data_IF_506376141297
#
_entry.id   IF_506376141297
#
_cell.length_a   1.000
_cell.length_b   1.000
_cell.length_c   1.000
_cell.angle_alpha   90.00
_cell.angle_beta   90.00
_cell.angle_gamma   90.00
#
_symmetry.space_group_name_H-M   'P 1'
#
loop_
_entity.id
_entity.type
_entity.pdbx_description
1 polymer ?
#
# COMPACT_ATOMS: atom_id res chain seq x y z
N UNK A 1 -12.59 3.81 5.41
CA UNK A 1 -11.79 4.32 4.19
C UNK A 1 -11.54 5.89 4.05
N UNK A 2 -10.57 6.83 3.88
CA UNK A 2 -10.45 7.84 3.41
C UNK A 2 -10.41 8.15 2.23
N UNK A 3 -11.24 9.21 1.56
CA UNK A 3 -10.79 9.27 0.02
C UNK A 3 -9.51 9.33 -0.62
N UNK A 4 -8.82 9.85 0.48
CA UNK A 4 -7.47 9.97 -0.14
C UNK A 4 -6.64 8.73 -0.37
N UNK A 5 -7.25 7.58 0.91
CA UNK A 5 -6.57 6.35 0.81
C UNK A 5 -7.13 5.54 -0.33
N UNK A 6 -8.19 5.78 -0.36
CA UNK A 6 -9.26 4.88 -1.74
C UNK A 6 -8.68 5.19 -3.51
N UNK A 7 -8.14 6.83 -3.24
CA UNK A 7 -7.65 7.27 -4.72
C UNK A 7 -6.15 6.45 -4.42
N UNK A 8 -5.49 6.37 -4.05
CA UNK A 8 -4.28 6.16 -3.57
C UNK A 8 -3.99 4.13 -4.05
N UNK A 9 -4.74 3.49 -3.28
CA UNK A 9 -5.32 2.13 -3.55
C UNK A 9 -5.83 1.81 -5.00
N UNK A 10 -6.57 2.53 -5.38
CA UNK A 10 -6.86 2.71 -7.00
C UNK A 10 -5.55 2.81 -8.02
N UNK A 11 -4.77 3.73 -7.33
CA UNK A 11 -3.67 3.14 -8.47
C UNK A 11 -2.60 2.29 -8.57
N UNK A 12 -2.63 1.92 -6.93
CA UNK A 12 -1.25 0.98 -6.62
C UNK A 12 -1.72 -0.61 -6.23
N UNK A 13 -3.06 -1.00 -6.00
CA UNK A 13 -3.52 -2.10 -5.58
C UNK A 13 -3.36 -3.36 -6.37
N UNK A 14 -3.29 -3.16 -7.87
CA UNK A 14 -2.34 -4.11 -8.98
C UNK A 14 -0.95 -4.14 -8.59
N UNK A 15 -0.39 -3.21 -8.50
CA UNK A 15 1.10 -3.25 -8.33
C UNK A 15 1.78 -3.86 -6.95
N UNK A 16 0.97 -3.40 -5.87
CA UNK A 16 1.43 -4.36 -4.72
C UNK A 16 0.54 -6.17 -4.87
N UNK A 17 -0.48 -6.55 -5.30
CA UNK A 17 -0.68 -8.07 -5.83
C UNK A 17 0.42 -8.44 -6.28
N UNK A 18 0.86 -8.01 -7.40
CA UNK A 18 2.13 -8.19 -8.54
C UNK A 18 3.40 -8.64 -7.53
N UNK A 19 3.51 -7.77 -6.86
CA UNK A 19 4.78 -7.42 -5.91
C UNK A 19 4.67 -8.78 -4.80
N UNK A 20 3.61 -9.29 -4.18
CA UNK A 20 3.90 -10.09 -3.71
C UNK A 20 3.29 -11.21 -4.04
N UNK A 21 3.18 -11.57 -5.30
CA UNK A 21 2.86 -12.77 -5.78
C UNK A 21 3.57 -13.92 -5.71
N UNK A 22 3.38 -14.87 -4.83
CA UNK A 22 4.53 -16.08 -4.50
C UNK A 22 5.56 -16.01 -3.65
N UNK A 23 5.44 -14.66 -3.01
CA UNK A 23 6.34 -14.47 -1.74
C UNK A 23 6.39 -14.45 -0.36
N UNK A 24 4.93 -14.96 -0.13
CA UNK A 24 4.83 -15.29 1.21
C UNK A 24 3.77 -13.68 2.13
N UNK A 25 4.22 -12.71 1.45
CA UNK A 25 3.83 -11.33 1.65
C UNK A 25 2.11 -11.19 1.10
N UNK A 26 1.24 -10.61 2.33
CA UNK A 26 0.01 -10.38 1.78
C UNK A 26 0.23 -9.15 1.24
N UNK A 27 -0.65 -8.95 0.19
CA UNK A 27 -0.73 -7.79 -0.45
C UNK A 27 -1.55 -6.69 0.54
N UNK A 28 -2.38 -6.87 1.50
CA UNK A 28 -2.91 -6.39 2.53
C UNK A 28 -1.67 -5.59 3.63
N UNK A 29 -0.62 -5.97 3.83
CA UNK A 29 -0.03 -6.01 5.16
C UNK A 29 1.16 -4.82 3.84
N UNK A 30 1.72 -5.41 2.57
CA UNK A 30 2.57 -4.46 2.18
C UNK A 30 1.79 -2.89 1.97
N UNK A 31 0.52 -2.91 1.29
CA UNK A 31 -0.16 -1.79 1.38
C UNK A 31 0.00 -0.95 2.56
N UNK A 32 -1.02 -1.52 3.93
CA UNK A 32 -1.05 -1.03 5.01
C UNK A 32 0.16 -0.37 5.39
N UNK A 33 1.39 -1.00 5.41
CA UNK A 33 3.31 -0.50 5.51
C UNK A 33 3.35 0.77 4.74
N UNK A 34 3.05 0.68 3.56
CA UNK A 34 3.33 1.81 2.71
C UNK A 34 2.57 2.68 3.25
N UNK A 35 1.38 2.56 3.07
CA UNK A 35 0.65 4.21 3.69
C UNK A 35 0.94 4.72 5.03
N UNK A 36 1.00 3.83 5.56
CA UNK A 36 0.96 4.38 7.21
C UNK A 36 3.26 4.77 7.35
N UNK A 37 3.95 4.24 6.68
CA UNK A 37 5.12 4.93 6.52
C UNK A 37 5.07 6.02 5.55
N UNK A 38 4.42 6.01 4.62
CA UNK A 38 4.74 6.83 3.36
C UNK A 38 3.42 8.34 3.96
N UNK A 39 3.24 8.01 4.66
CA UNK A 39 1.52 9.70 4.86
C UNK A 39 2.59 10.60 5.02
N UNK A 40 1.84 12.10 4.61
CA UNK A 40 2.35 12.85 4.99
C UNK A 40 1.22 14.08 5.16
N UNK A 41 1.23 15.30 5.58
CA UNK A 41 -0.02 16.18 5.49
C UNK A 41 -0.08 16.92 4.00
N UNK A 42 -0.90 16.88 3.72
CA UNK A 42 -1.66 17.63 2.03
C UNK A 42 -1.73 19.27 2.92
N UNK A 43 -2.04 20.10 1.31
CA UNK A 43 -2.22 21.61 1.68
C UNK A 43 -3.48 21.61 2.98
N UNK A 44 -4.61 20.75 2.49
CA UNK A 44 -5.55 20.77 3.71
C UNK A 44 -4.97 20.42 4.81
N UNK A 45 -4.07 19.59 5.49
CA UNK A 45 -3.64 19.27 6.75
C UNK A 45 -4.12 17.95 6.85
N UNK A 46 -4.73 16.99 5.48
CA UNK A 46 -5.18 15.85 5.83
C UNK A 46 -4.29 14.84 6.19
N UNK A 47 -3.78 13.52 6.10
CA UNK A 47 -2.49 12.54 6.06
C UNK A 47 -3.24 11.61 4.84
N UNK A 48 -2.10 12.11 3.88
CA UNK A 48 -2.32 11.25 2.49
C UNK A 48 -0.82 10.31 2.52
N UNK A 49 -1.02 9.00 1.89
CA UNK A 49 -0.23 8.15 1.52
C UNK A 49 0.58 9.01 0.33
N UNK A 50 2.19 8.25 0.56
CA UNK A 50 3.06 9.14 -0.31
C UNK A 50 3.33 10.21 -0.33
N UNK A 51 3.35 11.16 0.69
CA UNK A 51 3.47 12.65 0.73
C UNK A 51 4.53 12.49 2.23
N UNK A 52 5.31 11.66 2.23
CA UNK A 52 6.89 11.19 3.25
C UNK A 52 7.83 11.92 2.54
N UNK A 53 9.10 12.71 2.95
CA UNK A 53 9.86 12.56 2.61
C UNK A 53 10.58 11.77 1.78
N UNK A 54 10.84 10.47 2.21
CA UNK A 54 11.34 9.34 1.42
C UNK A 54 10.68 9.28 0.39
N UNK A 55 9.52 8.84 0.58
CA UNK A 55 8.35 8.79 -0.72
C UNK A 55 8.47 9.81 -1.79
N UNK A 56 8.40 11.26 -1.15
CA UNK A 56 8.32 12.30 -2.62
C UNK A 56 9.69 12.24 -3.35
N UNK A 57 11.40 12.27 -2.38
CA UNK A 57 12.71 12.25 -3.09
C UNK A 57 13.07 10.90 -3.56
N UNK A 58 12.53 10.01 -3.07
CA UNK A 58 12.98 8.58 -3.25
C UNK A 58 12.37 7.72 -4.09
N UNK A 59 10.95 7.77 -4.11
CA UNK A 59 9.85 6.63 -4.49
C UNK A 59 10.33 5.37 -2.75
N UNK A 60 10.87 6.06 -1.93
CA UNK A 60 10.97 4.93 -0.95
C UNK A 60 9.66 4.89 0.52
N UNK A 61 8.36 4.02 0.11
CA UNK A 61 7.43 4.14 1.09
C UNK A 61 7.61 3.32 2.21
N UNK A 62 8.86 2.87 2.26
CA UNK A 62 8.60 2.14 3.69
C UNK A 62 10.02 2.38 4.23
N UNK A 63 10.28 3.77 3.88
CA UNK A 63 11.67 4.34 5.24
C UNK A 63 12.89 3.08 5.28
N UNK A 64 13.05 2.50 4.18
CA UNK A 64 14.47 1.73 3.91
C UNK A 64 15.14 2.35 3.78
N UNK A 65 16.66 2.31 4.75
CA UNK A 65 17.56 3.00 4.83
C UNK A 65 18.64 1.87 4.02
N UNK A 66 19.87 2.35 3.56
CA UNK A 66 20.93 1.61 2.92
C UNK A 66 21.55 0.14 4.14
N UNK A 67 21.45 -1.00 3.40
CA UNK A 67 22.12 -2.25 3.66
C UNK A 67 22.61 -2.58 3.11
N UNK A 68 23.96 -3.40 3.60
CA UNK A 68 25.25 -3.83 2.77
C UNK A 68 24.92 -4.50 1.66
N UNK A 69 23.88 -5.31 1.44
CA UNK A 69 23.62 -5.68 -0.21
C UNK A 69 23.32 -4.95 -1.30
N UNK A 70 22.89 -3.71 -0.83
CA UNK A 70 21.79 -2.90 -1.85
C UNK A 70 23.31 -2.05 -2.49
N UNK A 71 22.77 -1.79 -3.89
CA UNK A 71 23.93 -1.80 -4.39
C UNK A 71 23.49 -0.52 -5.92
N UNK A 72 21.56 -0.48 -5.26
CA UNK A 72 21.31 1.06 -6.31
C UNK A 72 21.80 2.66 -5.77
N UNK A 73 20.59 3.24 -6.23
CA UNK A 73 20.83 4.82 -5.93
C UNK A 73 20.62 5.09 -4.80
N UNK A 74 21.22 6.10 -3.96
CA UNK A 74 21.25 6.41 -2.48
C UNK A 74 20.62 7.71 -2.22
N UNK A 75 20.10 8.63 -1.29
CA UNK A 75 19.68 9.63 -1.01
C UNK A 75 20.09 10.08 0.43
N UNK A 76 20.83 10.97 1.00
CA UNK A 76 20.96 11.83 2.43
C UNK A 76 19.61 12.44 2.75
N UNK A 77 18.76 12.04 3.98
CA UNK A 77 17.61 12.86 3.76
C UNK A 77 17.27 12.77 5.73
N UNK A 78 16.88 14.01 6.18
CA UNK A 78 16.58 13.91 7.85
C UNK A 78 15.65 12.76 8.01
N UNK A 79 15.75 12.12 9.17
CA UNK A 79 14.85 11.33 9.57
C UNK A 79 13.68 11.83 10.46
N UNK A 80 13.67 12.65 10.50
CA UNK A 80 12.41 13.91 11.22
C UNK A 80 12.51 15.37 10.89
N UNK A 81 11.13 15.88 10.66
CA UNK A 81 11.03 17.32 10.18
C UNK A 81 12.05 17.74 11.10
N UNK A 82 12.16 17.33 12.44
CA UNK A 82 13.10 18.31 13.52
C UNK A 82 14.33 17.99 13.87
N UNK A 83 14.84 16.72 12.91
CA UNK A 83 15.90 16.10 13.28
C UNK A 83 17.18 16.81 12.45
N UNK A 84 18.07 17.27 13.30
CA UNK A 84 19.71 17.79 12.43
C UNK A 84 20.29 16.27 12.16
N UNK A 85 19.79 14.77 12.25
CA UNK A 85 19.96 13.71 12.66
C UNK A 85 19.88 12.74 11.02
N UNK A 86 20.78 12.88 9.68
CA UNK A 86 20.63 12.37 8.53
C UNK A 86 20.66 10.53 8.44
N UNK A 87 20.18 10.20 7.80
CA UNK A 87 20.55 8.61 7.63
C UNK A 87 20.48 8.56 5.56
N UNK A 88 21.04 7.98 5.38
CA UNK A 88 21.16 7.42 4.02
C UNK A 88 19.60 6.51 3.52
N UNK A 89 19.28 6.76 2.91
CA UNK A 89 17.99 5.49 2.60
C UNK A 89 17.91 5.08 0.96
N UNK A 90 17.48 4.03 0.31
CA UNK A 90 17.17 3.40 -0.73
C UNK A 90 16.18 4.43 -1.72
N UNK A 91 16.70 4.71 -3.28
CA UNK A 91 16.30 5.27 -4.04
C UNK A 91 15.82 4.16 -4.81
N UNK A 92 14.55 4.37 -5.33
CA UNK A 92 13.71 3.62 -5.91
C UNK A 92 13.06 4.46 -7.35
N UNK A 93 13.31 3.48 -8.47
CA UNK A 93 12.49 4.39 -9.84
C UNK A 93 10.89 4.34 -9.63
N UNK A 94 10.38 3.61 -9.35
CA UNK A 94 9.18 3.63 -9.10
C UNK A 94 8.17 3.32 -7.72
N UNK A 95 7.15 3.58 -7.54
CA UNK A 95 6.06 2.75 -6.66
C UNK A 95 6.27 1.53 -6.61
N UNK A 96 6.07 0.98 -8.09
CA UNK A 96 6.42 -0.62 -7.74
C UNK A 96 7.82 -1.29 -7.33
N UNK A 97 8.63 -0.46 -7.86
CA UNK A 97 10.24 -0.91 -7.23
C UNK A 97 9.91 -0.82 -5.97
N UNK A 98 9.79 0.09 -5.23
CA UNK A 98 9.25 0.20 -4.18
C UNK A 98 8.81 -1.10 -3.38
N UNK A 99 7.68 -1.42 -3.59
CA UNK A 99 7.41 -2.76 -3.21
C UNK A 99 7.84 -4.07 -3.57
N UNK A 100 8.33 -4.29 -4.88
CA UNK A 100 9.48 -5.57 -4.91
C UNK A 100 10.50 -5.06 -3.88
N UNK A 101 11.42 -4.03 -3.91
CA UNK A 101 12.16 -3.74 -2.85
C UNK A 101 12.18 -4.13 -1.07
N UNK A 102 10.59 -3.66 -0.92
CA UNK A 102 10.40 -4.29 0.09
C UNK A 102 10.59 -5.54 0.47
N UNK A 103 9.78 -6.19 -0.27
CA UNK A 103 9.41 -7.57 -0.39
C UNK A 103 10.82 -8.04 -0.13
N UNK A 104 11.65 -7.74 -1.03
CA UNK A 104 12.93 -8.72 -1.08
C UNK A 104 13.80 -8.27 0.00
N UNK A 105 13.63 -6.95 1.02
CA UNK A 105 14.55 -6.61 2.10
C UNK A 105 13.59 -7.58 3.23
N UNK A 106 12.29 -8.16 3.28
CA UNK A 106 12.17 -9.27 4.15
C UNK A 106 12.89 -10.22 3.70
N UNK A 107 12.68 -10.98 2.30
CA UNK A 107 12.82 -11.65 2.36
C UNK A 107 14.44 -12.51 2.37
N UNK A 108 15.38 -11.31 2.50
CA UNK A 108 16.94 -11.75 2.57
C UNK A 108 17.37 -11.37 4.31
N UNK A 109 16.25 -11.20 5.31
CA UNK A 109 16.23 -10.85 6.44
C UNK A 109 15.68 -11.58 7.39
N UNK A 110 16.37 -12.83 7.97
CA UNK A 110 15.66 -14.00 8.91
C UNK A 110 15.14 -13.78 9.71
N UNK A 111 15.16 -11.96 10.22
CA UNK A 111 14.05 -12.11 11.00
C UNK A 111 13.00 -12.16 10.96
N UNK A 112 12.39 -11.46 9.46
CA UNK A 112 11.26 -11.84 9.00
C UNK A 112 10.71 -13.19 8.80
N UNK A 113 11.67 -14.27 8.48
CA UNK A 113 11.38 -15.62 8.20
C UNK A 113 9.92 -16.40 8.21
N UNK A 114 9.85 -15.94 9.86
CA UNK A 114 8.36 -16.60 10.47
C UNK A 114 7.21 -15.52 9.69
N UNK A 115 7.33 -14.28 9.38
CA UNK A 115 6.02 -13.59 8.46
C UNK A 115 5.99 -14.15 7.60
N UNK A 116 7.09 -14.58 6.82
CA UNK A 116 6.30 -14.99 5.18
C UNK A 116 5.81 -15.99 5.05
N UNK A 117 6.10 -17.14 6.73
CA UNK A 117 5.28 -18.14 6.57
C UNK A 117 3.83 -18.23 7.25
N UNK A 118 3.47 -16.81 8.11
CA UNK A 118 2.01 -16.46 8.55
C UNK A 118 0.81 -16.92 7.84
N UNK A 119 -0.08 -17.61 7.92
CA UNK A 119 -1.83 -18.06 7.52
C UNK A 119 -2.35 -17.01 6.92
N UNK A 120 -2.12 -15.39 7.55
CA UNK A 120 -3.16 -14.54 6.84
C UNK A 120 -2.44 -13.07 7.33
N UNK A 121 -2.90 -12.52 6.78
CA UNK A 121 -2.01 -10.59 7.22
C UNK A 121 -2.10 -10.39 8.11
N UNK A 122 -2.71 -10.87 9.19
CA UNK A 122 -3.07 -10.03 10.50
C UNK A 122 -2.00 -11.60 11.19
N UNK A 123 -1.59 -12.20 11.55
CA UNK A 123 -0.49 -12.61 11.88
C UNK A 123 0.59 -12.15 11.49
N UNK A 124 0.63 -12.28 9.54
CA UNK A 124 1.91 -11.30 9.45
C UNK A 124 2.06 -9.82 10.10
N UNK A 125 1.04 -9.27 10.20
CA UNK A 125 1.66 -7.84 10.71
C UNK A 125 1.97 -7.93 11.95
N UNK A 126 1.28 -9.12 13.32
CA UNK A 126 1.49 -9.33 14.21
C UNK A 126 3.22 -9.74 14.62
N UNK A 127 3.69 -10.90 13.51
CA UNK A 127 5.03 -11.01 13.79
C UNK A 127 6.15 -9.92 13.75
N UNK A 128 5.41 -8.65 12.07
CA UNK A 128 6.31 -8.48 11.74
C UNK A 128 6.71 -7.04 13.00
N UNK A 129 5.42 -6.73 13.78
CA UNK A 129 4.89 -5.84 14.61
C UNK A 129 6.18 -6.08 15.80
N UNK A 130 6.29 -7.33 16.31
CA UNK A 130 7.09 -8.13 16.95
C UNK A 130 8.50 -7.97 17.08
N UNK A 131 8.42 -8.27 15.72
CA UNK A 131 10.28 -8.53 15.26
C UNK A 131 11.34 -7.21 15.13
N UNK A 132 9.89 -6.14 15.78
CA UNK A 132 10.55 -4.61 16.07
C UNK A 132 11.33 -4.03 14.46
N UNK A 133 9.99 -4.03 13.38
CA UNK A 133 9.69 -3.26 12.60
C UNK A 133 9.45 -1.96 12.39
N UNK A 134 8.43 -1.64 13.86
CA UNK A 134 8.34 -0.36 14.30
C UNK A 134 8.78 -0.47 15.71
N UNK A 135 8.77 1.03 16.61
CA UNK A 135 9.06 1.15 18.06
C UNK A 135 7.76 1.37 18.78
N UNK A 136 6.88 1.84 18.04
CA UNK A 136 5.86 2.34 18.12
C UNK A 136 4.75 1.46 18.92
N UNK A 137 4.04 1.36 20.10
CA UNK A 137 3.31 0.79 21.02
C UNK A 137 2.66 0.40 20.33
N UNK A 138 1.45 1.23 19.26
CA UNK A 138 0.17 1.10 18.47
C UNK A 138 0.60 0.83 17.18
N UNK A 139 1.79 0.41 16.71
CA UNK A 139 2.02 0.11 15.27
C UNK A 139 0.91 -1.16 14.75
N UNK A 140 1.09 -2.43 15.57
CA UNK A 140 0.49 -3.05 14.89
C UNK A 140 -0.81 -3.29 14.46
N UNK A 141 -1.84 -2.35 15.88
CA UNK A 141 -3.36 -1.54 15.76
C UNK A 141 -3.45 -1.08 14.95
N UNK A 142 -2.51 0.29 14.11
CA UNK A 142 -2.49 0.47 13.82
C UNK A 142 -2.60 0.32 11.62
N UNK A 143 -2.08 -0.87 11.67
CA UNK A 143 -1.43 -1.81 10.32
C UNK A 143 -2.74 -2.75 10.49
N UNK A 144 -3.16 -3.18 11.49
CA UNK A 144 -3.90 -4.02 11.31
C UNK A 144 -5.69 -3.53 10.95
N UNK A 145 -5.67 -2.11 11.68
CA UNK A 145 -6.85 -1.51 11.38
C UNK A 145 -7.00 -1.10 9.50
N UNK A 146 -5.59 -0.57 9.58
CA UNK A 146 -5.24 -0.31 7.77
C UNK A 146 -5.57 -1.16 6.74
N UNK A 147 -4.91 -2.31 7.09
CA UNK A 147 -5.17 -3.73 6.57
C UNK A 147 -6.63 -4.08 6.06
N UNK A 148 -7.06 -4.28 6.86
CA UNK A 148 -8.59 -4.68 7.12
C UNK A 148 -9.45 -3.70 6.71
N UNK A 149 -8.76 -2.17 6.35
CA UNK A 149 -10.04 -1.15 5.69
C UNK A 149 -9.58 -1.65 4.28
N UNK A 150 -8.66 -2.47 3.56
CA UNK A 150 -8.08 -2.52 2.71
C UNK A 150 -8.81 -3.39 2.26
N UNK A 151 -8.88 -4.65 3.03
CA UNK A 151 -9.57 -5.71 2.69
C UNK A 151 -10.78 -5.52 2.32
N UNK A 152 -11.84 -5.09 3.05
CA UNK A 152 -13.41 -4.47 2.81
C UNK A 152 -13.32 -4.10 1.91
N UNK A 153 -12.87 -3.10 1.23
CA UNK A 153 -12.73 -2.11 0.22
C UNK A 153 -12.12 -3.05 -0.92
N UNK A 154 -11.43 -3.71 -1.28
CA UNK A 154 -11.16 -5.03 -2.53
C UNK A 154 -11.96 -5.58 -2.87
N UNK A 155 -13.21 -6.25 -1.61
CA UNK A 155 -14.12 -6.89 -1.58
C UNK A 155 -15.96 -6.60 -2.18
N UNK A 156 -15.90 -4.80 -1.83
CA UNK A 156 -16.97 -3.80 -1.90
C UNK A 156 -15.84 -4.05 -3.83
N UNK A 157 -15.11 -3.48 -4.29
CA UNK A 157 -14.84 -3.32 -5.26
C UNK A 157 -14.97 -4.88 -6.51
N UNK A 158 -14.83 -5.51 -5.85
CA UNK A 158 -14.67 -6.89 -6.59
C UNK A 158 -16.45 -7.31 -6.48
N UNK A 159 -16.83 -7.19 -5.69
CA UNK A 159 -18.51 -7.43 -5.68
C UNK A 159 -19.41 -6.19 -6.46
N UNK A 160 -18.90 -5.14 -6.53
CA UNK A 160 -19.38 -4.20 -7.68
C UNK A 160 -19.24 -4.58 -8.93
N UNK A 161 -17.91 -4.76 -9.32
CA UNK A 161 -17.04 -5.41 -10.46
C UNK A 161 -17.86 -6.84 -10.89
N UNK A 162 -18.38 -7.87 -10.34
CA UNK A 162 -19.02 -9.06 -10.55
C UNK A 162 -20.76 -8.76 -10.75
N UNK A 163 -21.60 -8.07 -10.15
CA UNK A 163 -22.66 -7.36 -10.20
C UNK A 163 -23.20 -6.31 -11.44
N UNK A 164 -21.95 -5.44 -11.89
CA UNK A 164 -21.98 -5.02 -13.31
C UNK A 164 -21.93 -5.82 -14.59
N UNK A 165 -20.95 -6.49 -14.24
CA UNK A 165 -20.69 -7.90 -14.81
C UNK A 165 -22.04 -9.28 -15.48
N UNK A 166 -22.54 -9.14 -14.11
CA UNK A 166 -23.99 -9.96 -14.75
C UNK A 166 -25.15 -9.06 -15.16
N UNK A 167 -25.17 -7.58 -14.37
CA UNK A 167 -26.01 -6.81 -14.98
C UNK A 167 -25.60 -6.82 -16.77
N UNK A 168 -24.55 -6.64 -17.60
CA UNK A 168 -24.31 -6.93 -18.68
C UNK A 168 -24.41 -7.73 -19.46
N UNK A 169 -24.43 -8.84 -18.62
CA UNK A 169 -24.89 -10.40 -19.59
C UNK A 169 -26.66 -10.59 -19.92
N UNK A 170 -27.30 -10.45 -19.01
CA UNK A 170 -28.59 -10.20 -18.89
C UNK A 170 -29.10 -9.30 -19.88
N UNK A 171 -28.50 -7.99 -20.52
CA UNK A 171 -28.88 -7.10 -21.40
C UNK A 171 -28.62 -7.39 -22.46
N UNK A 172 -29.01 -8.71 -23.17
CA UNK A 172 -28.70 -9.27 -24.85
C UNK A 172 -29.63 -8.88 -25.94
N UNK A 173 -30.22 -8.13 -25.08
CA UNK A 173 -31.21 -7.23 -26.25
C UNK A 173 -31.14 -5.51 -25.92
N UNK A 174 -29.99 -4.41 -26.27
CA UNK A 174 -30.14 -3.32 -26.42
C UNK A 174 -28.70 -3.05 -26.66
N UNK A 175 -28.30 -2.39 -27.84
CA UNK A 175 -27.23 -1.61 -28.25
C UNK A 175 -26.15 -1.61 -27.63
N UNK A 176 -24.58 -1.69 -28.61
CA UNK A 176 -23.15 -1.39 -27.61
C UNK A 176 -22.71 0.06 -26.90
N UNK A 177 -22.96 -0.42 -25.67
CA UNK A 177 -22.17 0.77 -24.50
C UNK A 177 -21.06 0.16 -24.01
N UNK A 178 -19.80 0.03 -24.62
CA UNK A 178 -18.76 -0.44 -23.99
C UNK A 178 -17.73 0.35 -23.65
N UNK A 179 -18.88 2.04 -23.18
CA UNK A 179 -17.81 2.97 -23.02
C UNK A 179 -18.42 3.13 -21.18
N UNK A 180 -19.36 2.53 -20.96
CA UNK A 180 -20.54 2.96 -19.76
C UNK A 180 -19.71 2.38 -18.16
N UNK A 181 -18.87 1.37 -18.37
CA UNK A 181 -18.83 0.53 -17.14
C UNK A 181 -17.44 1.05 -16.46
N UNK A 182 -16.60 1.81 -17.12
CA UNK A 182 -15.58 2.39 -16.19
C UNK A 182 -15.93 3.36 -15.85
N UNK A 183 -16.72 4.43 -16.33
CA UNK A 183 -17.27 5.35 -15.64
C UNK A 183 -18.36 5.55 -15.01
N UNK A 184 -19.13 4.07 -14.59
CA UNK A 184 -19.82 4.41 -13.82
C UNK A 184 -19.61 3.80 -11.85
N UNK A 185 -18.45 3.08 -12.76
CA UNK A 185 -17.30 2.61 -11.50
C UNK A 185 -16.96 4.19 -10.77
N UNK A 186 -16.09 4.63 -11.30
CA UNK A 186 -15.08 5.93 -11.08
C UNK A 186 -16.63 7.42 -10.58
N UNK A 187 -18.00 6.89 -11.03
CA UNK A 187 -19.00 8.10 -10.38
C UNK A 187 -19.68 7.61 -9.26
N UNK A 188 -19.87 5.89 -8.84
CA UNK A 188 -20.41 5.73 -7.96
C UNK A 188 -19.43 5.92 -6.63
N UNK A 189 -18.00 5.57 -6.97
CA UNK A 189 -17.10 5.68 -6.33
C UNK A 189 -16.85 7.29 -5.45
N UNK A 190 -17.55 8.31 -6.70
CA UNK A 190 -17.39 9.82 -6.25
C UNK A 190 -18.65 9.79 -5.18
N UNK A 191 -19.91 9.71 -5.17
CA UNK A 191 -20.70 10.01 -4.77
C UNK A 191 -20.97 8.70 -3.42
N UNK A 192 -20.53 8.21 -3.30
CA UNK A 192 -20.06 7.64 -1.91
C UNK A 192 -18.90 7.84 -0.93
N UNK A 193 -18.29 8.89 -1.99
CA UNK A 193 -17.51 9.16 -1.10
C UNK A 193 -17.86 11.21 -0.94
N UNK A 194 -19.44 11.27 -1.02
CA UNK A 194 -19.38 12.61 -0.58
C UNK A 194 -20.71 12.95 0.56
N UNK A 195 -20.96 11.31 1.09
CA UNK A 195 -22.08 11.35 2.15
C UNK A 195 -20.67 11.18 3.70
#
# INVERSE_FOLDING_TARGET
MTPERAKWLNKYYLDAVRATKGTGIFPETLLAQAIVESQGKNAAGNYEPGLSLNARKANNYFGIKVYPKWKGRTIDLPTSKDSKKVSTFVVYDSVLDSFAGYVKFLQVNPRYEAALKAPNYAEQIAILAAEGYAEAQDYERKLLNVATSIRNYAAQVKEFAQASAAATTNTKNIFPLLFAASLVAIFLISKALKK
#
